data_IF_882926328078
#
_entry.id   IF_882926328078
#
_cell.length_a   1.000
_cell.length_b   1.000
_cell.length_c   1.000
_cell.angle_alpha   90.00
_cell.angle_beta   90.00
_cell.angle_gamma   90.00
#
_symmetry.space_group_name_H-M   'P 1'
#
loop_
_entity.id
_entity.type
_entity.pdbx_description
1 polymer ?
#
# COMPACT_ATOMS: atom_id res chain seq x y z
N UNK A 1 -14.38 -10.81 -33.95
CA UNK A 1 -12.68 -12.14 -33.81
C UNK A 1 -13.67 -12.19 -32.27
N UNK A 2 -13.68 -11.47 -31.26
CA UNK A 2 -13.90 -11.96 -29.57
C UNK A 2 -15.10 -12.14 -29.24
N UNK A 3 -15.80 -12.19 -30.27
CA UNK A 3 -17.05 -13.09 -29.78
C UNK A 3 -17.46 -14.67 -29.74
N UNK A 4 -16.19 -14.83 -30.30
CA UNK A 4 -16.59 -17.24 -29.78
C UNK A 4 -15.69 -17.57 -28.60
N UNK A 5 -15.18 -16.26 -27.89
CA UNK A 5 -14.44 -17.15 -26.83
C UNK A 5 -15.61 -17.05 -25.68
N UNK A 6 -15.64 -18.18 -25.11
CA UNK A 6 -15.91 -18.51 -23.78
C UNK A 6 -16.10 -17.35 -22.56
N UNK A 7 -16.59 -17.12 -21.72
CA UNK A 7 -17.05 -16.24 -20.49
C UNK A 7 -15.52 -15.91 -19.64
N UNK A 8 -15.28 -17.47 -19.77
CA UNK A 8 -14.18 -17.89 -18.81
C UNK A 8 -12.89 -17.40 -19.00
N UNK A 9 -12.84 -17.64 -20.61
CA UNK A 9 -11.38 -17.20 -21.12
C UNK A 9 -11.48 -15.46 -21.27
N UNK A 10 -12.25 -14.97 -21.17
CA UNK A 10 -11.86 -13.56 -21.44
C UNK A 10 -12.08 -12.95 -19.97
N UNK A 11 -12.47 -13.70 -18.85
CA UNK A 11 -12.01 -13.06 -17.78
C UNK A 11 -10.41 -13.75 -17.42
N UNK A 12 -10.06 -14.90 -17.50
CA UNK A 12 -8.83 -14.80 -17.63
C UNK A 12 -7.66 -14.06 -18.46
N UNK A 13 -8.32 -13.41 -19.74
CA UNK A 13 -7.68 -12.27 -20.63
C UNK A 13 -7.71 -10.83 -19.29
N UNK A 14 -8.82 -10.47 -18.60
CA UNK A 14 -8.77 -9.73 -17.84
C UNK A 14 -8.19 -9.74 -16.94
N UNK A 15 -8.26 -10.65 -15.92
CA UNK A 15 -7.72 -11.22 -15.02
C UNK A 15 -5.84 -11.01 -15.10
N UNK A 16 -5.49 -11.46 -16.06
CA UNK A 16 -3.80 -11.40 -16.51
C UNK A 16 -3.46 -10.07 -16.99
N UNK A 17 -4.35 -9.27 -17.62
CA UNK A 17 -3.72 -7.84 -17.92
C UNK A 17 -3.79 -7.12 -17.13
N UNK A 18 -2.76 -5.82 -17.35
CA UNK A 18 -2.03 -4.95 -15.69
C UNK A 18 -3.87 -4.11 -16.22
N UNK A 19 -4.20 -3.56 -14.46
CA UNK A 19 -4.84 -3.40 -14.45
C UNK A 19 -5.34 -1.59 -15.40
N UNK A 20 -3.91 -1.02 -15.60
CA UNK A 20 -4.24 0.12 -16.56
C UNK A 20 -5.00 -0.38 -18.08
N UNK A 21 -4.55 -1.56 -18.34
CA UNK A 21 -4.59 -2.49 -19.89
C UNK A 21 -6.43 -2.68 -19.73
N UNK A 22 -6.67 -3.33 -18.57
CA UNK A 22 -7.96 -3.84 -18.28
C UNK A 22 -8.96 -2.65 -18.25
N UNK A 23 -8.50 -1.33 -17.78
CA UNK A 23 -9.41 -0.29 -17.59
C UNK A 23 -9.28 0.56 -19.11
N UNK A 24 -8.57 0.37 -19.72
CA UNK A 24 -8.03 0.75 -21.36
C UNK A 24 -9.16 0.04 -22.42
N UNK A 25 -9.12 -1.45 -22.50
CA UNK A 25 -9.92 -2.17 -22.95
C UNK A 25 -11.56 -1.89 -22.77
N UNK A 26 -11.84 -1.60 -21.41
CA UNK A 26 -13.22 -0.71 -20.49
C UNK A 26 -13.34 0.09 -21.49
N UNK A 27 -12.55 0.94 -21.87
CA UNK A 27 -13.19 2.32 -22.79
C UNK A 27 -13.01 2.04 -24.23
N UNK A 28 -13.15 1.10 -24.72
CA UNK A 28 -12.95 0.97 -26.40
C UNK A 28 -14.61 0.70 -26.78
N UNK A 29 -15.28 0.06 -26.43
CA UNK A 29 -16.41 0.50 -26.55
C UNK A 29 -17.22 -0.72 -25.53
N UNK A 30 -18.61 -0.23 -25.96
CA UNK A 30 -20.06 -1.10 -24.64
C UNK A 30 -19.91 -2.62 -25.18
N UNK A 31 -19.16 -3.02 -25.74
CA UNK A 31 -19.16 -4.69 -25.38
C UNK A 31 -17.69 -5.41 -24.55
N UNK A 32 -16.63 -4.53 -24.91
CA UNK A 32 -15.66 -4.73 -24.18
C UNK A 32 -15.70 -4.32 -22.22
N UNK A 33 -16.52 -3.09 -22.56
CA UNK A 33 -16.96 -2.50 -21.44
C UNK A 33 -17.64 -3.49 -20.19
N UNK A 34 -18.45 -4.58 -20.84
CA UNK A 34 -19.42 -5.14 -20.62
C UNK A 34 -18.52 -6.54 -20.30
N UNK A 35 -17.60 -7.09 -20.85
CA UNK A 35 -16.66 -8.07 -20.31
C UNK A 35 -15.84 -7.78 -19.28
N UNK A 36 -15.19 -6.33 -19.32
CA UNK A 36 -14.20 -6.33 -17.76
C UNK A 36 -15.08 -5.89 -17.16
N UNK A 37 -16.62 -5.52 -17.17
CA UNK A 37 -17.77 -5.27 -16.30
C UNK A 37 -18.23 -6.91 -15.84
N UNK A 38 -18.18 -7.74 -15.73
CA UNK A 38 -18.23 -8.84 -16.04
C UNK A 38 -17.01 -9.61 -15.00
N UNK A 39 -16.01 -9.18 -14.84
CA UNK A 39 -14.87 -9.92 -14.32
C UNK A 39 -14.95 -9.88 -13.11
N UNK A 40 -15.29 -10.51 -12.00
CA UNK A 40 -15.18 -10.19 -10.76
C UNK A 40 -14.61 -9.51 -9.59
N UNK A 41 -13.03 -10.38 -10.34
CA UNK A 41 -12.19 -9.59 -9.67
C UNK A 41 -11.95 -8.03 -9.79
N UNK A 42 -11.83 -7.92 -11.01
CA UNK A 42 -11.95 -6.08 -11.63
C UNK A 42 -13.06 -5.28 -10.91
N UNK A 43 -13.99 -5.78 -10.81
CA UNK A 43 -15.48 -5.52 -10.25
C UNK A 43 -15.12 -5.02 -8.83
N UNK A 44 -14.97 -6.12 -8.25
CA UNK A 44 -14.59 -5.99 -6.58
C UNK A 44 -13.52 -4.66 -6.71
N UNK A 45 -12.29 -4.36 -6.98
CA UNK A 45 -11.56 -3.96 -6.94
C UNK A 45 -12.02 -2.21 -7.17
N UNK A 46 -12.99 -1.91 -8.27
CA UNK A 46 -13.79 -0.97 -8.69
C UNK A 46 -14.46 -0.27 -7.82
N UNK A 47 -15.46 -1.68 -7.24
CA UNK A 47 -16.18 -1.76 -5.80
C UNK A 47 -15.95 -0.66 -5.02
N UNK A 48 -14.63 -1.68 -4.27
CA UNK A 48 -14.48 -1.92 -2.30
C UNK A 48 -13.36 -0.88 -2.75
N UNK A 49 -12.15 -0.40 -3.30
CA UNK A 49 -10.81 -0.14 -3.17
C UNK A 49 -10.77 1.10 -4.59
N UNK A 50 -11.17 2.25 -4.54
CA UNK A 50 -11.56 3.04 -6.25
C UNK A 50 -10.30 3.91 -5.94
N UNK A 51 -10.38 4.59 -4.67
CA UNK A 51 -9.36 5.23 -4.21
C UNK A 51 -7.73 4.62 -4.57
N UNK A 52 -7.57 3.38 -3.83
CA UNK A 52 -6.15 2.58 -4.22
C UNK A 52 -6.27 2.25 -5.50
N UNK A 53 -6.87 2.26 -6.62
CA UNK A 53 -7.06 1.93 -7.62
C UNK A 53 -6.56 3.12 -8.48
N UNK A 54 -7.08 4.39 -8.25
CA UNK A 54 -6.67 5.65 -8.61
C UNK A 54 -5.20 5.98 -8.37
N UNK A 55 -4.85 5.59 -7.07
CA UNK A 55 -3.69 6.18 -6.50
C UNK A 55 -2.64 5.07 -7.31
N UNK A 56 -2.34 3.99 -7.86
CA UNK A 56 -1.81 2.87 -8.72
C UNK A 56 -1.47 3.75 -9.75
N UNK A 57 -2.94 4.06 -10.39
CA UNK A 57 -2.97 4.66 -11.91
C UNK A 57 -2.09 5.99 -11.59
N UNK A 58 -2.44 7.01 -11.16
CA UNK A 58 -1.57 8.06 -10.89
C UNK A 58 0.04 8.39 -10.42
N UNK A 59 0.00 7.19 -9.67
CA UNK A 59 1.48 6.84 -9.21
C UNK A 59 2.19 6.21 -10.52
N UNK A 60 1.36 5.79 -11.59
CA UNK A 60 2.48 5.40 -12.92
C UNK A 60 2.28 3.44 -12.36
N UNK A 61 2.09 2.79 -11.37
CA UNK A 61 2.38 1.87 -11.21
C UNK A 61 1.21 0.41 -11.45
N UNK A 62 0.26 0.67 -11.57
CA UNK A 62 -0.91 0.35 -12.30
C UNK A 62 -0.99 -0.95 -13.41
N UNK A 63 0.40 -0.46 -14.39
CA UNK A 63 1.08 -1.23 -15.35
C UNK A 63 1.65 -2.41 -15.16
N UNK A 64 2.78 -2.46 -14.13
CA UNK A 64 2.78 -3.26 -13.55
C UNK A 64 2.12 -4.71 -13.26
N UNK A 65 1.28 -4.40 -12.56
CA UNK A 65 0.34 -5.45 -11.49
C UNK A 65 -0.72 -5.94 -12.36
N UNK A 66 -1.10 -6.99 -12.65
CA UNK A 66 -2.21 -7.70 -13.12
C UNK A 66 -3.79 -7.07 -12.10
N UNK A 67 -4.61 -7.27 -12.70
CA UNK A 67 -6.09 -7.37 -12.18
C UNK A 67 -6.42 -8.62 -10.67
N UNK A 68 -5.80 -9.62 -11.28
CA UNK A 68 -5.34 -11.15 -10.17
C UNK A 68 -4.68 -10.69 -8.95
N UNK A 69 -3.50 -10.21 -9.17
CA UNK A 69 -2.40 -10.08 -8.37
C UNK A 69 -3.60 -8.55 -7.37
N UNK A 70 -3.49 -7.81 -8.07
CA UNK A 70 -4.47 -6.27 -6.93
C UNK A 70 -5.52 -7.49 -5.97
N UNK A 71 -6.29 -7.75 -6.89
CA UNK A 71 -7.44 -8.64 -6.47
C UNK A 71 -7.36 -9.66 -5.39
N UNK A 72 -6.04 -10.30 -5.38
CA UNK A 72 -5.17 -11.54 -4.14
C UNK A 72 -5.10 -10.41 -2.66
N UNK A 73 -4.41 -9.15 -3.42
CA UNK A 73 -4.15 -8.39 -1.99
C UNK A 73 -5.25 -7.58 -1.52
N UNK A 74 -6.45 -7.07 -2.04
CA UNK A 74 -7.81 -6.98 -1.36
C UNK A 74 -8.37 -7.68 -0.35
N UNK A 75 -7.99 -9.28 -0.97
CA UNK A 75 -8.59 -10.32 0.08
C UNK A 75 -7.79 -10.70 1.33
N UNK A 76 -6.46 -10.30 0.83
CA UNK A 76 -5.52 -10.54 2.07
C UNK A 76 -5.70 -9.64 3.35
N UNK A 77 -5.74 -9.58 4.64
CA UNK A 77 -6.00 -8.72 5.59
C UNK A 77 -4.19 -8.38 6.55
N UNK A 78 -3.28 -9.25 6.32
CA UNK A 78 -2.00 -9.66 7.16
C UNK A 78 -1.42 -8.89 6.32
N UNK A 79 -0.54 -7.79 7.28
CA UNK A 79 0.86 -7.69 7.03
C UNK A 79 1.84 -8.40 6.34
N UNK A 80 2.54 -8.28 5.35
CA UNK A 80 3.65 -9.14 4.45
C UNK A 80 4.94 -9.29 5.64
N UNK A 81 4.91 -8.43 6.73
CA UNK A 81 6.08 -8.62 7.62
C UNK A 81 5.68 -9.00 9.10
N UNK A 82 4.90 -8.19 9.76
CA UNK A 82 4.84 -8.88 10.82
C UNK A 82 3.15 -9.80 11.17
N UNK A 83 2.49 -10.33 10.17
CA UNK A 83 1.15 -10.74 10.20
C UNK A 83 0.22 -10.22 10.66
N UNK A 84 0.32 -8.85 11.38
CA UNK A 84 -0.75 -8.30 12.01
C UNK A 84 -1.82 -7.40 11.08
N UNK A 85 -2.98 -6.81 11.35
CA UNK A 85 -4.19 -6.48 10.27
C UNK A 85 -3.33 -5.28 9.26
N UNK A 86 -3.44 -5.07 8.64
CA UNK A 86 -3.02 -4.02 7.65
C UNK A 86 -3.61 -3.61 6.80
N UNK A 87 -3.83 -2.02 6.95
CA UNK A 87 -5.33 -1.26 6.04
C UNK A 87 -4.26 -0.48 4.78
N UNK A 88 -2.94 -1.11 4.57
CA UNK A 88 -2.01 -0.22 3.72
C UNK A 88 -1.60 -1.30 2.58
N UNK A 89 -1.36 -0.85 1.72
CA UNK A 89 -0.17 -1.51 0.50
C UNK A 89 0.85 -0.32 0.48
N UNK A 90 2.28 -1.12 0.44
CA UNK A 90 3.32 -0.19 -0.03
C UNK A 90 3.60 -0.65 -1.88
N UNK A 91 3.35 0.90 -2.66
CA UNK A 91 3.08 0.53 -4.14
C UNK A 91 4.01 0.22 -4.61
N UNK A 92 5.64 0.04 -4.42
CA UNK A 92 6.68 -0.46 -5.63
C UNK A 92 6.29 -1.53 -5.54
N UNK A 93 5.86 -2.78 -4.75
CA UNK A 93 5.96 -4.12 -4.80
C UNK A 93 4.55 -4.67 -4.56
N UNK A 94 3.54 -3.82 -4.48
CA UNK A 94 2.03 -3.61 -4.43
C UNK A 94 1.83 -4.94 -3.18
N UNK A 95 2.56 -4.57 -1.74
CA UNK A 95 2.07 -5.74 -0.94
C UNK A 95 1.47 -5.02 0.06
N UNK A 96 0.74 -5.84 0.86
CA UNK A 96 -0.10 -5.34 2.22
C UNK A 96 0.74 -5.12 3.29
N UNK A 97 0.94 -4.17 3.43
CA UNK A 97 1.86 -3.48 4.86
C UNK A 97 1.48 -2.64 6.60
N UNK A 98 1.41 -2.99 7.63
CA UNK A 98 0.86 -2.00 8.33
C UNK A 98 2.03 -0.77 8.44
N UNK A 99 1.30 0.40 9.21
CA UNK A 99 2.05 1.56 8.99
C UNK A 99 3.50 1.29 10.13
N UNK A 100 3.23 0.50 11.23
CA UNK A 100 4.70 0.87 12.18
C UNK A 100 5.39 0.17 11.20
N UNK A 101 5.31 -1.14 9.83
CA UNK A 101 6.67 -1.97 9.32
C UNK A 101 7.01 -0.82 8.47
N UNK A 102 6.27 -0.74 7.47
CA UNK A 102 6.29 1.09 6.53
C UNK A 102 7.44 1.95 7.72
N UNK A 103 7.30 2.22 8.57
CA UNK A 103 7.86 3.37 9.29
C UNK A 103 9.24 2.87 9.62
N UNK A 104 9.67 1.31 9.78
CA UNK A 104 10.92 0.88 10.55
C UNK A 104 11.56 -0.14 9.43
N UNK A 105 10.74 -1.31 8.97
CA UNK A 105 11.48 -1.87 8.40
C UNK A 105 12.29 -1.65 7.04
N UNK A 106 13.73 -1.83 6.63
CA UNK A 106 14.35 -1.28 6.02
C UNK A 106 13.90 -1.52 4.48
N UNK A 107 13.35 -2.73 4.66
CA UNK A 107 12.54 -3.15 3.11
C UNK A 107 11.30 -2.36 2.60
N UNK A 108 10.56 -1.71 4.04
CA UNK A 108 10.02 -0.83 2.69
C UNK A 108 10.59 0.62 2.43
N UNK A 109 11.39 0.87 2.95
CA UNK A 109 12.20 2.14 2.24
C UNK A 109 12.73 1.99 1.26
N UNK A 110 11.84 3.29 0.05
CA UNK A 110 11.82 3.05 -0.59
C UNK A 110 13.51 4.29 -1.59
N UNK A 111 13.96 3.23 -2.56
CA UNK A 111 14.95 4.26 -3.19
C UNK A 111 14.80 5.17 -4.06
N UNK A 112 15.59 6.11 -4.38
CA UNK A 112 15.21 7.17 -5.22
C UNK A 112 15.70 6.54 -6.55
N UNK A 113 15.39 6.52 -8.06
CA UNK A 113 15.72 6.52 -9.38
C UNK A 113 17.19 7.03 -9.39
N UNK A 114 17.91 7.63 -8.91
CA UNK A 114 19.00 8.54 -9.06
C UNK A 114 19.85 7.70 -8.10
N UNK A 115 19.87 6.96 -6.61
CA UNK A 115 20.61 6.45 -5.54
C UNK A 115 20.33 5.10 -6.51
N UNK A 116 19.13 4.31 -7.38
CA UNK A 116 19.24 2.94 -7.41
C UNK A 116 20.18 3.04 -8.84
N UNK A 117 20.63 3.88 -9.44
CA UNK A 117 21.42 4.34 -10.87
C UNK A 117 22.80 4.46 -10.35
N UNK A 118 23.17 4.94 -9.14
CA UNK A 118 24.63 4.79 -8.35
C UNK A 118 24.93 3.85 -8.27
N UNK A 119 24.14 2.99 -7.25
CA UNK A 119 24.28 1.85 -6.61
C UNK A 119 24.06 0.75 -7.27
N UNK A 120 23.34 0.71 -8.27
CA UNK A 120 23.17 -0.68 -9.29
C UNK A 120 23.70 -0.49 -10.77
N UNK A 121 24.09 0.70 -11.24
CA UNK A 121 24.27 1.38 -12.92
C UNK A 121 23.37 0.75 -13.33
N UNK A 122 21.90 1.16 -12.88
CA UNK A 122 21.06 1.04 -14.35
C UNK A 122 20.55 1.88 -14.79
N UNK A 123 20.09 1.70 -16.09
CA UNK A 123 20.22 1.96 -17.44
C UNK A 123 18.95 2.57 -17.29
N UNK A 124 18.35 3.32 -18.49
CA UNK A 124 17.28 4.01 -18.78
C UNK A 124 16.13 2.45 -19.33
N UNK A 125 16.79 2.27 -19.83
CA UNK A 125 15.64 0.64 -20.50
C UNK A 125 15.47 -0.10 -19.52
N UNK A 126 16.73 -0.51 -18.17
CA UNK A 126 15.87 -1.22 -17.40
C UNK A 126 14.91 -0.54 -16.05
N UNK A 127 15.13 0.89 -16.33
CA UNK A 127 14.49 1.55 -15.23
C UNK A 127 12.87 1.22 -15.99
N UNK A 128 12.65 1.34 -17.17
CA UNK A 128 10.46 1.24 -17.63
C UNK A 128 10.23 -0.04 -17.70
N UNK A 129 11.35 -0.92 -17.13
CA UNK A 129 10.65 -2.14 -17.14
C UNK A 129 10.41 -2.95 -15.30
N UNK A 130 10.94 -2.01 -14.10
CA UNK A 130 10.36 -1.62 -13.33
C UNK A 130 9.35 -1.30 -12.58
N UNK A 131 8.75 -1.50 -12.02
CA UNK A 131 7.60 -0.53 -10.86
C UNK A 131 8.52 0.77 -10.10
N UNK A 132 7.99 1.64 -10.56
CA UNK A 132 8.37 3.37 -10.05
C UNK A 132 7.40 3.87 -9.90
N UNK A 133 7.25 4.01 -8.38
CA UNK A 133 6.22 5.21 -7.98
C UNK A 133 6.59 6.55 -8.33
N UNK A 134 5.82 7.17 -8.97
CA UNK A 134 5.77 8.67 -8.99
C UNK A 134 5.26 8.91 -8.20
N UNK A 135 5.50 9.94 -7.00
CA UNK A 135 4.53 10.34 -6.10
C UNK A 135 3.72 11.13 -5.63
N UNK A 136 2.23 11.64 -5.40
CA UNK A 136 1.77 12.50 -5.75
C UNK A 136 2.00 13.87 -4.65
N UNK A 137 1.93 15.18 -5.42
CA UNK A 137 1.87 16.03 -4.17
C UNK A 137 0.62 15.82 -3.41
N UNK A 138 0.41 16.47 -2.13
CA UNK A 138 0.04 16.43 -0.95
C UNK A 138 0.81 16.14 0.43
N UNK A 139 -0.22 15.99 1.87
CA UNK A 139 -0.06 15.70 3.31
C UNK A 139 0.51 14.25 3.03
N UNK A 140 2.01 14.19 3.90
CA UNK A 140 2.43 12.99 4.01
C UNK A 140 2.75 12.66 5.36
N UNK A 141 3.27 11.61 6.13
CA UNK A 141 3.80 11.51 7.20
C UNK A 141 2.87 11.52 8.33
N UNK A 142 3.40 11.50 9.70
CA UNK A 142 2.51 11.27 10.86
C UNK A 142 2.62 12.80 11.40
N UNK A 143 3.80 13.41 10.88
CA UNK A 143 3.37 14.83 11.11
C UNK A 143 2.74 15.61 10.43
N UNK A 144 2.24 14.96 9.50
CA UNK A 144 1.37 16.07 7.90
C UNK A 144 2.49 17.09 7.51
N UNK A 145 3.41 16.58 6.41
CA UNK A 145 4.59 17.59 5.92
C UNK A 145 3.50 17.80 4.04
N UNK A 146 3.49 18.92 3.92
CA UNK A 146 3.37 19.30 2.54
C UNK A 146 4.16 18.67 1.72
N UNK A 147 4.12 17.83 0.81
CA UNK A 147 4.89 17.95 -0.08
C UNK A 147 4.28 18.38 -1.74
N UNK A 148 5.33 19.11 -2.30
CA UNK A 148 5.02 19.63 -3.53
C UNK A 148 5.38 18.81 -4.82
N UNK A 149 6.43 18.74 -4.65
CA UNK A 149 7.33 18.17 -5.43
C UNK A 149 7.56 16.52 -5.66
N UNK A 150 6.99 16.17 -6.80
CA UNK A 150 6.96 14.66 -7.11
C UNK A 150 8.47 14.06 -6.84
N UNK A 151 8.39 12.65 -6.42
CA UNK A 151 9.61 12.02 -6.52
C UNK A 151 9.04 10.50 -7.19
N UNK A 152 10.30 10.21 -7.69
CA UNK A 152 10.57 8.75 -8.48
C UNK A 152 11.04 7.63 -7.09
N UNK A 153 10.33 6.96 -6.88
CA UNK A 153 10.67 6.14 -6.04
C UNK A 153 10.53 4.73 -6.33
N UNK A 154 11.58 3.89 -6.33
CA UNK A 154 11.45 2.11 -6.28
C UNK A 154 12.25 1.65 -5.16
N UNK A 155 11.66 0.00 -5.59
CA UNK A 155 12.22 -1.25 -4.48
C UNK A 155 13.70 -1.32 -4.72
N UNK A 156 13.90 -1.07 -3.87
CA UNK A 156 15.34 -1.67 -3.44
C UNK A 156 15.53 -3.23 -4.30
N UNK A 157 14.80 -4.08 -3.75
CA UNK A 157 14.62 -6.00 -4.45
C UNK A 157 14.29 -5.41 -6.18
N UNK A 158 13.40 -4.26 -6.79
CA UNK A 158 13.37 -4.13 -7.74
C UNK A 158 14.62 -3.75 -8.68
N UNK A 159 15.28 -2.97 -7.84
CA UNK A 159 16.39 -2.48 -8.59
C UNK A 159 17.86 -3.85 -8.57
N UNK A 160 17.63 -4.66 -7.05
CA UNK A 160 18.45 -5.82 -7.28
C UNK A 160 18.57 -6.66 -8.16
N UNK A 161 17.40 -7.52 -8.47
CA UNK A 161 16.96 -8.12 -9.29
C UNK A 161 16.80 -7.58 -10.95
N UNK A 162 16.65 -6.78 -10.92
CA UNK A 162 17.07 -5.80 -12.10
C UNK A 162 18.53 -5.61 -12.57
N UNK A 163 19.42 -5.40 -11.75
CA UNK A 163 20.92 -5.61 -11.99
C UNK A 163 21.95 -6.81 -12.15
N UNK A 164 21.06 -7.77 -11.29
CA UNK A 164 21.50 -9.26 -11.81
C UNK A 164 20.94 -9.56 -12.98
N UNK A 165 19.83 -9.44 -13.76
CA UNK A 165 19.28 -10.06 -14.87
C UNK A 165 20.24 -9.04 -15.84
N UNK A 166 21.07 -7.90 -15.45
CA UNK A 166 21.94 -7.23 -16.56
C UNK A 166 23.07 -7.70 -16.59
N UNK A 167 23.46 -8.53 -15.18
CA UNK A 167 24.85 -9.22 -15.24
C UNK A 167 25.87 -7.55 -15.02
N UNK A 168 24.85 -6.05 -14.06
CA UNK A 168 25.95 -5.29 -13.68
C UNK A 168 26.61 -5.30 -12.70
N UNK A 169 28.12 -5.00 -12.20
CA UNK A 169 28.68 -5.26 -11.30
C UNK A 169 27.89 -4.14 -10.62
N UNK A 170 27.46 -4.69 -9.49
CA UNK A 170 27.51 -3.37 -8.35
C UNK A 170 28.39 -2.81 -8.19
N UNK A 171 28.43 -1.32 -7.99
CA UNK A 171 29.05 -0.03 -7.80
C UNK A 171 28.61 -0.03 -6.22
N UNK A 172 29.71 0.34 -5.87
CA UNK A 172 29.74 0.47 -4.21
C UNK A 172 28.61 0.80 -3.44
N UNK A 173 27.84 0.15 -2.83
CA UNK A 173 26.22 0.69 -2.91
C UNK A 173 26.27 1.06 -1.12
N UNK A 174 27.50 1.31 -0.60
CA UNK A 174 27.05 1.19 1.11
C UNK A 174 27.21 3.13 1.12
N UNK A 175 27.02 3.75 0.34
CA UNK A 175 26.98 5.30 0.50
C UNK A 175 25.13 5.70 0.17
N UNK A 176 24.60 4.71 -0.27
CA UNK A 176 23.50 5.20 -1.14
C UNK A 176 21.95 4.82 -0.24
N UNK A 177 21.90 3.71 0.57
CA UNK A 177 20.87 3.10 1.68
C UNK A 177 20.67 4.38 2.76
N UNK A 178 19.51 5.00 2.27
CA UNK A 178 18.41 6.24 3.23
C UNK A 178 18.11 4.92 4.89
N UNK A 179 18.43 5.58 5.37
CA UNK A 179 17.64 4.25 7.03
C UNK A 179 17.05 5.52 7.90
N UNK A 180 16.35 6.63 7.57
CA UNK A 180 15.68 7.06 8.13
C UNK A 180 14.09 6.89 8.40
N UNK A 181 14.32 6.60 10.17
CA UNK A 181 12.78 6.66 10.41
C UNK A 181 12.59 7.65 10.44
N UNK A 182 11.34 6.84 10.23
CA UNK A 182 10.09 8.42 9.82
C UNK A 182 10.25 9.18 8.42
N UNK A 183 10.96 8.60 7.81
CA UNK A 183 11.33 9.62 6.16
C UNK A 183 9.79 9.22 5.41
N UNK A 184 9.71 10.57 4.64
CA UNK A 184 8.45 10.54 3.81
C UNK A 184 8.53 10.19 3.34
N UNK A 185 9.20 9.41 2.42
CA UNK A 185 9.04 8.98 0.91
C UNK A 185 8.47 7.79 1.24
N UNK A 186 8.75 7.07 2.36
CA UNK A 186 8.06 5.80 2.92
C UNK A 186 6.80 5.95 3.18
N UNK A 187 6.05 7.17 3.36
CA UNK A 187 4.24 7.45 3.45
C UNK A 187 4.07 7.52 2.00
N UNK A 188 4.58 8.41 1.51
CA UNK A 188 4.78 9.05 -0.30
C UNK A 188 4.67 7.35 -1.13
N UNK A 189 5.24 6.76 -0.80
CA UNK A 189 5.20 5.53 -1.52
C UNK A 189 3.89 4.20 -0.71
N UNK A 190 3.10 4.76 -0.20
CA UNK A 190 2.21 3.93 0.56
C UNK A 190 0.38 4.51 -0.02
N UNK A 191 -0.33 3.74 0.17
CA UNK A 191 -2.20 3.90 -0.10
C UNK A 191 -2.76 2.88 0.80
N UNK A 192 -3.33 3.61 1.42
CA UNK A 192 -4.45 2.90 2.25
C UNK A 192 -5.34 2.23 0.93
N UNK A 193 -5.57 0.62 1.26
CA UNK A 193 -6.24 -0.34 0.50
C UNK A 193 -7.15 -1.21 1.83
N UNK A 194 -8.35 -1.08 1.97
CA UNK A 194 -9.72 -1.66 2.63
C UNK A 194 -9.29 -3.26 2.30
N UNK A 195 -9.55 -4.27 3.12
CA UNK A 195 -9.51 -5.55 2.92
C UNK A 195 -11.40 -6.11 2.84
N UNK A 196 -11.21 -7.13 1.30
CA UNK A 196 -12.04 -7.62 1.40
C UNK A 196 -12.80 -8.79 1.93
N UNK A 197 -12.90 -8.68 2.94
CA UNK A 197 -12.83 -10.34 3.91
C UNK A 197 -14.05 -11.43 3.31
N UNK A 198 -15.22 -11.06 2.50
CA UNK A 198 -15.93 -11.72 2.30
C UNK A 198 -16.34 -11.82 0.77
N UNK A 199 -16.10 -12.56 -0.10
CA UNK A 199 -16.10 -12.39 -1.69
C UNK A 199 -17.83 -12.11 -2.13
N UNK A 200 -18.64 -13.16 -1.50
CA UNK A 200 -19.91 -13.31 -1.76
C UNK A 200 -20.97 -12.01 -1.03
N UNK A 201 -20.69 -11.58 0.52
CA UNK A 201 -20.93 -10.80 0.74
C UNK A 201 -21.12 -9.31 0.20
N UNK A 202 -19.78 -8.85 -0.33
CA UNK A 202 -18.91 -7.85 -0.21
C UNK A 202 -18.75 -7.13 0.92
N UNK A 203 -18.25 -7.57 1.88
CA UNK A 203 -17.68 -7.55 2.84
C UNK A 203 -16.58 -6.88 3.67
N UNK A 204 -16.31 -5.48 3.81
CA UNK A 204 -15.41 -4.73 3.69
C UNK A 204 -14.62 -4.23 4.89
N UNK A 205 -13.63 -4.61 5.31
CA UNK A 205 -12.85 -4.06 6.39
C UNK A 205 -11.83 -2.83 5.97
N UNK A 206 -12.15 -1.42 6.76
CA UNK A 206 -11.39 -0.64 6.69
C UNK A 206 -9.91 -0.65 7.83
N UNK A 207 -10.09 -1.51 8.88
CA UNK A 207 -9.42 -1.57 10.30
C UNK A 207 -10.03 -0.48 10.98
N UNK A 208 -9.76 -0.87 12.31
CA UNK A 208 -10.01 -0.10 13.41
C UNK A 208 -8.98 0.62 13.80
N UNK A 209 -8.48 1.48 14.12
CA UNK A 209 -7.63 2.29 14.30
C UNK A 209 -7.98 3.06 16.10
N UNK A 210 -6.98 3.02 17.02
CA UNK A 210 -7.51 3.70 18.21
C UNK A 210 -6.97 5.14 18.71
N UNK A 211 -8.43 5.43 18.72
CA UNK A 211 -8.42 7.04 19.50
C UNK A 211 -7.77 7.04 20.68
N UNK A 212 -7.73 6.53 21.31
CA UNK A 212 -7.17 6.63 22.53
C UNK A 212 -5.70 6.47 22.27
N UNK A 213 -5.18 6.07 21.40
CA UNK A 213 -3.23 6.07 21.58
C UNK A 213 -3.11 7.19 20.06
N UNK A 214 -4.20 7.51 18.97
CA UNK A 214 -3.91 9.23 18.79
C UNK A 214 -3.86 9.78 19.93
N UNK A 215 -5.12 10.05 21.22
CA UNK A 215 -4.86 11.19 22.48
C UNK A 215 -3.44 10.83 22.94
N UNK A 216 -2.98 9.60 23.39
CA UNK A 216 -1.95 9.67 23.84
C UNK A 216 -0.71 9.80 23.57
N UNK A 217 -0.43 9.99 21.98
CA UNK A 217 0.48 10.31 21.12
C UNK A 217 0.63 11.57 21.32
N UNK A 218 -0.18 12.49 21.09
CA UNK A 218 -0.26 14.25 20.96
C UNK A 218 0.41 15.19 22.59
N UNK A 219 0.61 13.59 23.55
CA UNK A 219 1.29 14.42 24.54
C UNK A 219 2.69 14.44 24.73
N UNK A 220 3.45 15.71 24.43
CA UNK A 220 4.32 16.36 24.52
C UNK A 220 5.24 16.06 25.74
N UNK A 221 5.02 15.42 26.49
CA UNK A 221 5.97 15.04 27.77
C UNK A 221 6.77 14.01 27.44
N UNK A 222 6.39 12.74 26.81
CA UNK A 222 6.86 11.96 26.31
C UNK A 222 8.20 11.83 25.22
N UNK A 223 8.95 11.30 25.58
CA UNK A 223 10.75 11.03 24.91
C UNK A 223 11.20 9.56 25.05
N UNK A 224 11.98 9.64 24.32
CA UNK A 224 12.80 8.34 23.84
C UNK A 224 11.57 6.76 23.31
N UNK A 225 12.03 5.70 23.87
CA UNK A 225 11.40 4.73 23.47
C UNK A 225 9.78 4.34 23.71
N UNK A 226 9.10 5.09 24.70
CA UNK A 226 7.87 5.26 24.92
C UNK A 226 7.06 6.04 24.01
N UNK A 227 7.51 6.82 23.75
CA UNK A 227 6.80 7.74 21.92
C UNK A 227 7.04 7.03 21.19
N UNK A 228 8.47 6.31 20.77
CA UNK A 228 8.25 5.41 19.30
C UNK A 228 7.40 4.18 19.44
N UNK A 229 6.87 3.54 20.86
CA UNK A 229 5.86 2.44 21.07
C UNK A 229 4.51 3.10 20.63
N UNK A 230 3.99 4.42 20.89
CA UNK A 230 2.90 5.10 20.88
C UNK A 230 2.77 5.90 19.51
N UNK A 231 3.79 6.06 19.15
CA UNK A 231 3.48 6.51 17.45
C UNK A 231 3.13 5.23 16.68
N UNK A 232 3.73 4.16 17.13
CA UNK A 232 3.61 2.24 16.39
C UNK A 232 2.25 2.33 16.48
N UNK A 233 1.62 2.42 17.77
CA UNK A 233 0.28 1.93 18.42
C UNK A 233 -0.63 2.95 17.79
N UNK A 234 -0.32 4.28 17.52
CA UNK A 234 -1.24 5.34 16.71
C UNK A 234 -1.78 5.09 15.52
N UNK A 235 -0.92 4.32 14.52
CA UNK A 235 -1.05 3.94 13.22
C UNK A 235 -0.79 2.48 12.70
N UNK A 236 -1.23 1.46 14.19
CA UNK A 236 -1.73 0.30 13.36
C UNK A 236 -2.98 0.33 13.87
N UNK A 237 -3.34 0.13 12.49
CA UNK A 237 -4.60 -1.00 12.18
C UNK A 237 -4.94 -2.12 12.84
N UNK A 238 -6.16 -2.10 13.23
CA UNK A 238 -6.89 -3.35 13.76
C UNK A 238 -7.71 -4.03 13.28
N UNK A 239 -7.87 -5.51 13.02
CA UNK A 239 -9.21 -6.14 12.97
C UNK A 239 -9.82 -5.63 14.46
N UNK A 240 -11.26 -5.97 14.04
CA UNK A 240 -11.96 -6.06 15.10
C UNK A 240 -11.74 -6.99 16.29
N UNK A 241 -11.43 -8.09 16.12
CA UNK A 241 -10.84 -8.84 17.15
C UNK A 241 -9.85 -8.78 17.47
N UNK A 242 -8.72 -8.31 17.11
CA UNK A 242 -7.13 -8.02 17.54
C UNK A 242 -7.56 -6.20 18.15
N UNK A 243 -8.28 -5.28 18.04
CA UNK A 243 -8.62 -4.35 18.79
C UNK A 243 -8.76 -4.31 20.15
N UNK A 244 -10.06 -5.48 20.32
CA UNK A 244 -10.36 -6.18 22.09
C UNK A 244 -9.12 -6.58 22.60
N UNK A 245 -8.21 -7.20 21.84
CA UNK A 245 -6.94 -6.95 22.58
C UNK A 245 -6.46 -6.23 23.09
N UNK A 246 -6.24 -5.32 22.13
CA UNK A 246 -5.16 -4.29 21.91
C UNK A 246 -5.72 -3.16 23.48
N UNK A 247 -7.35 -3.01 23.11
CA UNK A 247 -8.58 -2.39 24.14
C UNK A 247 -8.13 -2.96 25.98
N UNK A 248 -7.71 -3.89 26.01
CA UNK A 248 -6.80 -4.62 27.45
C UNK A 248 -5.78 -3.73 27.65
N UNK A 249 -4.77 -3.60 27.28
CA UNK A 249 -3.18 -2.82 27.14
C UNK A 249 -3.66 -1.30 26.93
N UNK A 250 -4.98 -0.61 26.59
CA UNK A 250 -4.74 0.91 26.25
C UNK A 250 -5.60 1.47 27.39
N UNK A 251 -5.14 2.24 27.99
CA UNK A 251 -5.45 2.61 29.22
C UNK A 251 -6.78 4.45 28.68
N UNK A 252 -5.67 4.88 27.82
CA UNK A 252 -6.14 6.01 27.34
C UNK A 252 -7.88 5.75 26.84
N UNK A 253 -7.65 4.73 25.81
CA UNK A 253 -8.78 4.22 24.98
C UNK A 253 -10.13 3.83 26.61
N UNK A 254 -9.37 2.97 27.40
CA UNK A 254 -10.54 2.88 28.28
C UNK A 254 -11.40 3.91 28.68
N UNK A 255 -9.95 5.01 29.14
CA UNK A 255 -10.93 6.44 29.85
C UNK A 255 -12.12 6.82 29.34
N UNK A 256 -11.47 6.51 27.36
CA UNK A 256 -12.65 7.22 26.69
C UNK A 256 -13.97 6.91 26.57
N UNK A 257 -13.67 5.32 26.42
CA UNK A 257 -15.10 4.50 26.78
C UNK A 257 -15.99 4.48 28.13
N UNK A 258 -15.38 4.99 29.51
CA UNK A 258 -15.58 5.18 30.41
C UNK A 258 -16.79 6.54 30.69
N UNK A 259 -15.48 7.52 30.35
CA UNK A 259 -15.94 9.04 29.71
C UNK A 259 -17.36 9.00 29.19
N UNK A 260 -17.56 8.39 27.90
CA UNK A 260 -18.71 8.04 26.80
C UNK A 260 -20.13 7.04 27.60
N UNK A 261 -19.71 6.30 28.63
CA UNK A 261 -20.56 5.73 29.14
C UNK A 261 -21.41 6.09 30.19
N UNK A 262 -20.61 7.33 30.77
CA UNK A 262 -21.32 8.22 31.84
C UNK A 262 -22.15 9.30 31.24
N UNK A 263 -22.13 9.64 29.94
CA UNK A 263 -22.48 10.73 29.34
C UNK A 263 -23.96 10.37 28.38
N UNK A 264 -24.21 9.05 28.70
CA UNK A 264 -25.50 8.27 28.09
C UNK A 264 -26.81 7.64 29.30
N UNK A 265 -26.26 8.39 30.31
CA UNK A 265 -26.66 7.64 31.49
C UNK A 265 -27.16 8.70 32.26
#
# INVERSE_FOLDING_TARGET
MLAKLPVELMNMVVCHSSFTSASTIRLLNQRTKELVDSCPEYKNLVAHAPSTMASLVYTGVANHFTVFHLFGILCVSKCSSCANFAAFIWLPECKRVCVPCVRKDPAYMPMTVADATIAFGLGKKTLETIPIVKTLPGEYGLWTSTRRRQMLLLSEQWARDAALLQRVARRNALGCANKTLDDISRYMATAFMPVLLQRATGEVSEGVFCTGCRIASENRTLSGQQKELLIDRREQSYSPSSFLLHFKECLAAQQIWKERSRSTQ
#
